data_IF_204687704214
#
_entry.id   IF_204687704214
#
_cell.length_a   1.000
_cell.length_b   1.000
_cell.length_c   1.000
_cell.angle_alpha   90.00
_cell.angle_beta   90.00
_cell.angle_gamma   90.00
#
_symmetry.space_group_name_H-M   'P 1'
#
loop_
_entity.id
_entity.type
_entity.pdbx_description
1 polymer ?
#
# COMPACT_ATOMS: atom_id res chain seq x y z
N UNK A 1 7.11 -2.97 -3.94
CA UNK A 1 5.47 -2.90 -3.79
C UNK A 1 5.74 -1.18 -4.40
N UNK A 2 4.61 -0.96 -4.73
CA UNK A 2 4.05 0.71 -4.90
C UNK A 2 3.41 1.23 -4.20
N UNK A 3 3.45 2.53 -3.73
CA UNK A 3 2.81 3.39 -2.39
C UNK A 3 2.59 4.96 -2.71
N UNK A 4 1.33 4.93 -3.32
CA UNK A 4 1.01 6.71 -3.31
C UNK A 4 1.08 7.36 -2.12
N UNK A 5 1.69 7.92 -1.39
CA UNK A 5 1.71 8.61 0.21
C UNK A 5 1.40 10.01 -0.27
N UNK A 6 0.32 10.24 0.72
CA UNK A 6 -0.34 11.61 0.92
C UNK A 6 0.82 12.66 0.69
N UNK A 7 0.95 13.74 0.11
CA UNK A 7 1.86 15.03 0.13
C UNK A 7 0.73 15.79 0.05
N UNK A 8 0.87 16.39 1.18
CA UNK A 8 -0.06 17.61 1.88
C UNK A 8 -0.03 19.00 0.60
N UNK A 9 -1.39 19.48 0.11
CA UNK A 9 -1.20 20.49 -1.19
C UNK A 9 -1.07 19.95 -2.33
N UNK A 10 -1.24 18.62 -2.28
CA UNK A 10 -0.98 18.08 -3.64
C UNK A 10 -2.18 17.11 -3.58
N UNK A 11 -2.81 17.10 -5.60
CA UNK A 11 -3.20 16.06 -5.70
C UNK A 11 -2.74 14.58 -5.71
N UNK A 12 -3.59 13.41 -5.50
CA UNK A 12 -3.36 12.16 -5.45
C UNK A 12 -2.72 12.11 -7.07
N UNK A 13 -2.54 12.08 -7.88
CA UNK A 13 -2.51 11.94 -9.51
C UNK A 13 -1.20 13.02 -9.23
N UNK A 14 -0.94 13.74 -8.57
CA UNK A 14 0.49 14.49 -9.21
C UNK A 14 1.45 13.94 -7.90
N UNK A 15 1.06 13.20 -7.02
CA UNK A 15 1.78 12.52 -6.03
C UNK A 15 2.89 11.53 -6.36
N UNK A 16 4.14 11.65 -6.10
CA UNK A 16 5.31 10.68 -6.46
C UNK A 16 4.96 8.94 -6.13
N UNK A 17 4.69 8.31 -6.79
CA UNK A 17 5.01 6.94 -6.53
C UNK A 17 6.24 6.01 -6.20
N UNK A 18 6.27 6.06 -4.86
CA UNK A 18 7.10 4.85 -4.05
C UNK A 18 7.77 3.44 -4.34
N UNK A 19 8.57 3.63 -4.93
CA UNK A 19 8.87 2.43 -5.09
C UNK A 19 9.74 1.29 -4.22
N UNK A 20 8.78 0.82 -2.73
CA UNK A 20 8.97 -0.16 -1.88
C UNK A 20 9.83 -1.24 -1.96
N UNK A 21 11.19 -1.76 -1.40
CA UNK A 21 12.15 -2.28 -1.57
C UNK A 21 11.76 -3.21 0.09
N UNK A 22 11.75 -4.34 -0.01
CA UNK A 22 12.05 -5.32 0.94
C UNK A 22 13.63 -5.39 1.67
N UNK A 23 14.00 -4.97 2.91
CA UNK A 23 15.02 -5.28 3.46
C UNK A 23 14.79 -5.31 4.67
N UNK A 24 15.57 -6.70 5.44
CA UNK A 24 16.04 -7.13 6.82
C UNK A 24 15.60 -6.17 8.07
N UNK A 25 16.08 -4.72 7.61
CA UNK A 25 16.11 -4.23 9.28
C UNK A 25 15.33 -3.10 8.72
N UNK A 26 14.35 -2.97 7.53
CA UNK A 26 13.73 -1.93 7.13
C UNK A 26 11.84 -2.28 7.68
N UNK A 27 11.19 -1.16 8.16
CA UNK A 27 10.04 -1.54 8.79
C UNK A 27 8.87 -1.44 7.75
N UNK A 28 8.93 -0.47 7.40
CA UNK A 28 8.61 0.20 6.29
C UNK A 28 7.24 -0.77 5.01
N UNK A 29 8.03 -1.62 4.42
CA UNK A 29 7.73 -2.72 3.81
C UNK A 29 6.80 -2.90 4.39
N UNK A 30 6.91 -3.79 5.52
CA UNK A 30 6.10 -5.12 6.31
C UNK A 30 4.88 -4.37 6.80
N UNK A 31 5.18 -3.17 7.40
CA UNK A 31 3.97 -2.06 7.74
C UNK A 31 3.02 -2.05 6.94
N UNK A 32 3.39 -1.75 5.34
CA UNK A 32 2.04 -1.75 3.79
C UNK A 32 2.12 -3.14 4.11
N UNK A 33 2.44 -3.88 3.73
CA UNK A 33 2.29 -5.79 4.00
C UNK A 33 0.90 -5.98 4.70
N UNK A 34 1.65 -5.74 6.01
CA UNK A 34 0.39 -6.20 6.91
C UNK A 34 -0.73 -5.79 7.34
N UNK A 35 -0.97 -4.21 6.49
CA UNK A 35 -1.91 -3.70 5.99
C UNK A 35 -2.96 -4.21 4.67
N UNK A 36 -2.20 -4.67 3.94
CA UNK A 36 -2.89 -5.26 2.69
C UNK A 36 -3.14 -6.73 3.25
N UNK A 37 -2.84 -7.44 4.00
CA UNK A 37 -2.78 -9.11 4.76
C UNK A 37 -4.01 -8.91 5.65
N UNK A 38 -4.26 -7.40 6.62
CA UNK A 38 -5.57 -7.60 7.49
C UNK A 38 -6.73 -6.66 6.58
N UNK A 39 -6.57 -6.37 5.76
CA UNK A 39 -7.80 -6.07 4.78
C UNK A 39 -8.36 -7.27 3.65
N UNK A 40 -7.28 -8.08 3.33
CA UNK A 40 -7.45 -9.07 2.67
C UNK A 40 -8.32 -10.35 3.80
N UNK A 41 -7.93 -10.68 4.70
CA UNK A 41 -8.23 -11.68 6.10
C UNK A 41 -9.75 -10.79 6.37
N UNK A 42 -10.31 -9.88 6.07
CA UNK A 42 -11.79 -9.69 6.01
C UNK A 42 -12.40 -9.45 4.77
N UNK A 43 -11.96 -9.52 3.53
CA UNK A 43 -12.66 -9.20 2.59
C UNK A 43 -13.35 -10.20 2.17
N UNK A 44 -14.92 -10.20 1.24
CA UNK A 44 -15.45 -11.02 0.16
C UNK A 44 -15.05 -11.06 -1.08
N UNK A 45 -15.22 -12.08 -1.23
CA UNK A 45 -14.55 -12.37 -2.56
C UNK A 45 -15.99 -11.70 -3.62
N UNK A 46 -15.60 -11.26 -5.11
CA UNK A 46 -16.17 -10.13 -5.94
C UNK A 46 -17.35 -11.35 -6.49
N UNK A 47 -17.95 -10.72 -6.81
CA UNK A 47 -19.42 -12.03 -7.57
C UNK A 47 -18.98 -12.08 -8.57
N UNK A 48 -19.07 -12.73 -9.75
CA UNK A 48 -19.01 -12.63 -10.86
C UNK A 48 -20.39 -12.66 -11.49
N UNK A 49 -21.19 -11.56 -12.47
CA UNK A 49 -22.31 -11.41 -12.80
C UNK A 49 -22.59 -12.36 -14.22
#
# INVERSE_FOLDING_TARGET
MLVNAHVWGVNAYGAPVWHLRRHDSGKVFGTYAQSFDAVWATATPVREE
#
